data_IF_131105432440
#
_entry.id   IF_131105432440
#
_cell.length_a   1.000
_cell.length_b   1.000
_cell.length_c   1.000
_cell.angle_alpha   90.00
_cell.angle_beta   90.00
_cell.angle_gamma   90.00
#
_symmetry.space_group_name_H-M   'P 1'
#
loop_
_entity.id
_entity.type
_entity.pdbx_description
1 polymer ?
#
# COMPACT_ATOMS: atom_id res chain seq x y z
N UNK A 1 -21.04 54.37 -58.27
CA UNK A 1 -22.03 55.45 -59.31
C UNK A 1 -22.44 56.20 -58.62
N UNK A 2 -22.44 57.59 -58.66
CA UNK A 2 -24.05 58.51 -58.41
C UNK A 2 -24.89 57.91 -59.08
N UNK A 3 -25.69 58.11 -57.84
CA UNK A 3 -27.33 57.55 -58.29
C UNK A 3 -27.90 58.38 -59.51
N UNK A 4 -27.34 58.08 -60.76
CA UNK A 4 -28.13 58.82 -62.04
C UNK A 4 -28.79 59.89 -61.86
N UNK A 5 -29.48 60.54 -61.90
CA UNK A 5 -30.03 62.02 -61.43
C UNK A 5 -30.85 61.98 -62.36
N UNK A 6 -32.36 61.53 -62.16
CA UNK A 6 -33.46 61.45 -63.09
C UNK A 6 -33.83 62.38 -63.52
N UNK A 7 -33.52 62.41 -65.12
CA UNK A 7 -33.92 63.72 -66.07
C UNK A 7 -35.62 64.01 -65.80
N UNK A 8 -36.11 64.60 -65.03
CA UNK A 8 -37.11 65.49 -64.45
C UNK A 8 -37.74 65.55 -65.70
N UNK A 9 -36.94 66.33 -66.63
CA UNK A 9 -37.55 67.42 -67.69
C UNK A 9 -37.73 66.07 -68.98
N UNK A 10 -36.93 64.94 -68.95
CA UNK A 10 -36.83 63.62 -69.95
C UNK A 10 -38.72 62.96 -69.71
N UNK A 11 -38.71 62.60 -68.12
CA UNK A 11 -39.81 62.06 -67.53
C UNK A 11 -41.20 62.81 -68.15
N UNK A 12 -41.20 63.98 -67.61
CA UNK A 12 -42.19 64.90 -67.70
C UNK A 12 -42.32 65.15 -69.31
N UNK A 13 -41.59 65.18 -70.69
CA UNK A 13 -41.93 65.08 -71.89
C UNK A 13 -42.34 63.77 -72.41
N UNK A 14 -41.79 62.47 -71.83
CA UNK A 14 -42.71 61.08 -72.17
C UNK A 14 -43.98 61.36 -71.48
N UNK A 15 -44.47 61.90 -70.15
CA UNK A 15 -45.94 61.66 -69.59
C UNK A 15 -46.66 62.26 -70.69
N UNK A 16 -46.35 63.65 -71.12
CA UNK A 16 -47.30 64.84 -71.62
C UNK A 16 -47.54 63.87 -73.33
N UNK A 17 -46.12 63.34 -73.84
CA UNK A 17 -46.16 63.14 -75.20
C UNK A 17 -46.56 61.15 -75.28
N UNK A 18 -46.26 60.66 -74.78
CA UNK A 18 -46.43 59.15 -74.10
C UNK A 18 -47.68 58.77 -73.53
N UNK A 19 -48.48 59.47 -72.49
CA UNK A 19 -49.51 58.96 -71.71
C UNK A 19 -50.20 60.27 -72.04
N UNK A 20 -50.58 61.45 -72.52
CA UNK A 20 -51.44 62.11 -73.07
C UNK A 20 -51.74 63.35 -71.39
N UNK A 21 -51.01 63.59 -70.82
CA UNK A 21 -51.15 64.30 -69.51
C UNK A 21 -51.09 65.92 -70.38
N UNK A 22 -51.74 66.70 -69.33
CA UNK A 22 -51.52 68.41 -69.96
C UNK A 22 -49.87 68.57 -69.30
N UNK A 23 -49.38 69.82 -69.98
CA UNK A 23 -48.35 69.99 -69.51
C UNK A 23 -47.86 70.19 -67.98
N UNK A 24 -48.77 70.79 -67.61
CA UNK A 24 -48.86 70.99 -65.76
C UNK A 24 -49.07 69.86 -65.37
N UNK A 25 -49.67 68.47 -65.82
CA UNK A 25 -50.10 67.87 -64.50
C UNK A 25 -48.51 66.68 -65.37
N UNK A 26 -47.84 66.52 -66.59
CA UNK A 26 -46.75 66.20 -66.44
C UNK A 26 -45.55 67.01 -65.79
N UNK A 27 -45.47 67.94 -65.45
CA UNK A 27 -44.54 68.47 -64.52
C UNK A 27 -44.48 68.35 -63.11
N UNK A 28 -46.18 68.74 -62.58
CA UNK A 28 -46.37 68.36 -61.62
C UNK A 28 -45.85 66.59 -60.83
N UNK A 29 -46.46 65.63 -61.57
CA UNK A 29 -45.77 64.38 -61.36
C UNK A 29 -44.51 63.88 -61.50
N UNK A 30 -43.58 64.70 -62.19
CA UNK A 30 -42.15 64.24 -62.41
C UNK A 30 -41.46 65.09 -61.22
N UNK A 31 -42.12 66.77 -60.67
CA UNK A 31 -41.80 66.84 -59.51
C UNK A 31 -42.22 66.41 -58.15
N UNK A 32 -43.27 65.93 -58.49
CA UNK A 32 -43.66 64.85 -56.97
C UNK A 32 -42.99 63.62 -56.69
N UNK A 33 -42.29 63.10 -57.94
CA UNK A 33 -41.70 61.99 -58.31
C UNK A 33 -39.95 62.64 -57.76
N UNK A 34 -39.65 63.51 -58.17
CA UNK A 34 -38.04 64.15 -57.71
C UNK A 34 -38.47 64.05 -56.27
N UNK A 35 -39.13 64.99 -55.50
CA UNK A 35 -39.20 65.09 -54.26
C UNK A 35 -39.39 63.96 -53.72
N UNK A 36 -40.50 62.63 -54.00
CA UNK A 36 -40.40 61.55 -53.55
C UNK A 36 -38.92 60.53 -53.24
N UNK A 37 -37.88 61.04 -54.48
CA UNK A 37 -36.83 60.11 -54.45
C UNK A 37 -35.94 61.12 -53.37
N UNK A 38 -35.86 62.24 -53.13
CA UNK A 38 -34.95 63.18 -52.57
C UNK A 38 -35.34 62.77 -50.52
N UNK A 39 -36.69 62.76 -50.56
CA UNK A 39 -37.37 62.42 -49.17
C UNK A 39 -36.88 60.90 -48.81
N UNK A 40 -36.97 60.32 -49.50
CA UNK A 40 -36.40 58.81 -49.14
C UNK A 40 -35.03 58.63 -49.40
N UNK A 41 -34.44 58.11 -48.21
CA UNK A 41 -32.77 57.29 -48.47
C UNK A 41 -32.99 56.06 -48.83
N UNK A 42 -32.69 56.70 -50.64
CA UNK A 42 -32.67 55.14 -51.78
C UNK A 42 -31.39 54.73 -51.27
N UNK A 43 -31.01 53.12 -50.76
CA UNK A 43 -30.47 52.93 -51.12
C UNK A 43 -30.05 52.07 -52.48
N UNK A 44 -28.50 52.17 -52.83
CA UNK A 44 -28.34 52.47 -54.54
C UNK A 44 -27.70 50.69 -54.45
N UNK A 45 -27.65 49.78 -55.00
CA UNK A 45 -27.28 48.75 -55.70
C UNK A 45 -25.98 48.34 -55.54
N UNK A 46 -24.94 49.60 -56.03
CA UNK A 46 -23.44 49.84 -55.37
C UNK A 46 -23.21 49.76 -53.83
N UNK A 47 -23.94 50.29 -52.90
CA UNK A 47 -24.25 50.70 -51.59
C UNK A 47 -24.37 48.96 -51.10
N UNK A 48 -25.01 48.43 -51.57
CA UNK A 48 -25.45 47.18 -51.01
C UNK A 48 -23.87 46.03 -51.08
N UNK A 49 -23.93 45.83 -52.66
CA UNK A 49 -22.31 45.55 -52.86
C UNK A 49 -21.59 45.25 -52.09
N UNK A 50 -21.12 46.55 -51.38
CA UNK A 50 -19.91 47.19 -50.96
C UNK A 50 -20.48 46.45 -49.34
N UNK A 51 -21.48 46.98 -48.52
CA UNK A 51 -21.71 46.06 -47.46
C UNK A 51 -21.78 44.98 -47.58
N UNK A 52 -22.28 43.82 -48.30
CA UNK A 52 -21.88 42.66 -48.61
C UNK A 52 -20.83 42.28 -48.46
N UNK A 53 -19.94 43.04 -49.49
CA UNK A 53 -18.71 42.72 -49.16
C UNK A 53 -17.41 42.64 -47.80
N UNK A 54 -17.95 44.41 -47.30
CA UNK A 54 -17.86 44.33 -46.41
C UNK A 54 -17.97 43.49 -44.97
N UNK A 55 -19.22 42.99 -44.61
CA UNK A 55 -19.53 41.36 -44.19
C UNK A 55 -18.71 40.50 -44.61
N UNK A 56 -18.65 39.68 -45.82
CA UNK A 56 -17.86 38.58 -46.25
C UNK A 56 -16.51 39.09 -45.82
N UNK A 57 -15.90 39.97 -46.02
CA UNK A 57 -14.70 39.91 -45.43
C UNK A 57 -14.57 40.06 -43.66
N UNK A 58 -15.47 40.58 -43.17
CA UNK A 58 -15.32 40.57 -41.66
C UNK A 58 -15.95 38.84 -41.16
N UNK A 59 -16.46 38.43 -42.43
CA UNK A 59 -16.71 36.92 -41.49
C UNK A 59 -15.44 36.20 -41.58
N UNK A 60 -14.86 36.11 -43.14
CA UNK A 60 -13.56 35.55 -43.13
C UNK A 60 -12.26 35.71 -42.39
N UNK A 61 -12.42 37.23 -41.62
CA UNK A 61 -11.41 37.63 -40.83
C UNK A 61 -12.01 37.29 -39.72
N UNK A 62 -13.31 36.81 -39.05
CA UNK A 62 -13.34 36.15 -37.51
C UNK A 62 -13.04 34.71 -37.82
N UNK A 63 -13.79 34.17 -38.94
CA UNK A 63 -13.42 32.52 -39.04
C UNK A 63 -11.88 32.20 -39.39
N UNK A 64 -10.97 32.49 -39.78
CA UNK A 64 -9.59 32.58 -39.64
C UNK A 64 -8.84 33.00 -38.16
N UNK A 65 -9.60 33.96 -37.69
CA UNK A 65 -9.09 34.43 -36.09
C UNK A 65 -9.34 33.02 -35.37
N UNK A 66 -10.79 32.32 -35.15
CA UNK A 66 -11.28 31.46 -34.37
C UNK A 66 -10.51 30.60 -34.81
N UNK A 67 -10.16 29.97 -36.44
CA UNK A 67 -9.75 28.70 -36.59
C UNK A 67 -8.24 28.99 -35.99
N UNK A 68 -7.59 30.11 -36.10
CA UNK A 68 -6.09 30.24 -35.39
C UNK A 68 -6.21 29.72 -34.14
N UNK A 69 -7.06 30.42 -33.16
CA UNK A 69 -7.33 30.58 -31.83
C UNK A 69 -7.09 28.80 -31.16
N UNK A 70 -8.03 28.58 -32.26
CA UNK A 70 -8.79 26.90 -32.07
C UNK A 70 -7.36 25.79 -31.91
N UNK A 71 -6.29 26.41 -33.08
CA UNK A 71 -5.59 25.43 -33.73
C UNK A 71 -4.61 26.19 -32.59
N UNK A 72 -4.56 26.94 -32.29
CA UNK A 72 -3.46 27.56 -30.76
C UNK A 72 -3.64 26.22 -29.56
N UNK A 73 -5.12 26.78 -29.17
CA UNK A 73 -5.45 25.99 -27.73
C UNK A 73 -5.35 24.33 -28.32
N UNK A 74 -5.56 23.57 -29.32
CA UNK A 74 -4.86 22.19 -29.30
C UNK A 74 -3.85 22.06 -29.44
N UNK A 75 -2.87 23.15 -29.95
CA UNK A 75 -1.85 22.74 -29.54
C UNK A 75 -1.25 22.66 -28.05
N UNK A 76 -2.24 23.77 -27.34
CA UNK A 76 -1.30 23.96 -26.00
C UNK A 76 -2.00 22.63 -25.26
N UNK A 77 -3.15 21.97 -25.97
CA UNK A 77 -3.92 20.80 -24.86
C UNK A 77 -2.94 19.36 -25.51
N UNK A 78 -2.40 19.41 -26.51
CA UNK A 78 -1.39 18.50 -27.18
C UNK A 78 -0.64 17.96 -26.18
N UNK A 79 0.24 19.80 -25.68
CA UNK A 79 1.38 19.47 -24.68
C UNK A 79 1.21 19.25 -23.43
N UNK A 80 0.20 20.01 -23.15
CA UNK A 80 -0.55 19.63 -21.56
C UNK A 80 -0.84 18.27 -21.00
N UNK A 81 -1.12 17.50 -22.35
CA UNK A 81 -1.81 16.34 -21.95
C UNK A 81 -0.23 15.08 -22.48
N UNK A 82 0.73 15.55 -23.28
CA UNK A 82 2.45 15.45 -22.97
C UNK A 82 3.24 15.06 -22.05
N UNK A 83 2.48 16.31 -21.40
CA UNK A 83 3.23 16.25 -20.16
C UNK A 83 2.90 15.55 -19.06
N UNK A 84 1.37 15.69 -18.59
CA UNK A 84 0.96 15.02 -17.64
C UNK A 84 1.53 13.36 -17.82
N UNK A 85 1.53 12.63 -19.08
CA UNK A 85 1.51 11.44 -19.71
C UNK A 85 3.49 11.31 -19.38
N UNK A 86 3.98 12.12 -19.15
CA UNK A 86 5.58 11.95 -18.94
C UNK A 86 5.24 12.03 -17.55
N UNK A 87 4.86 12.90 -16.67
CA UNK A 87 5.20 12.77 -15.41
C UNK A 87 4.06 11.31 -14.41
N UNK A 88 3.36 10.91 -15.73
CA UNK A 88 2.56 9.96 -14.94
C UNK A 88 3.76 8.56 -15.22
N UNK A 89 4.27 8.95 -16.24
CA UNK A 89 5.45 7.76 -16.58
C UNK A 89 6.67 7.74 -15.81
N UNK A 90 7.16 9.03 -14.77
CA UNK A 90 7.97 9.04 -13.72
C UNK A 90 7.47 8.86 -12.74
N UNK A 91 6.33 8.89 -11.89
CA UNK A 91 5.99 8.42 -11.07
C UNK A 91 5.81 7.30 -11.12
N UNK A 92 5.33 6.41 -12.10
CA UNK A 92 4.86 4.55 -12.44
C UNK A 92 6.17 4.17 -11.77
N UNK A 93 7.62 4.67 -12.37
CA UNK A 93 8.85 4.30 -12.43
C UNK A 93 9.66 4.05 -10.98
N UNK A 94 8.98 5.52 -10.13
CA UNK A 94 9.55 5.80 -8.81
C UNK A 94 8.86 4.69 -8.20
N UNK A 95 7.48 4.86 -7.92
CA UNK A 95 6.61 3.66 -7.18
C UNK A 95 7.43 2.21 -7.31
N UNK A 96 7.75 1.50 -8.69
CA UNK A 96 8.15 0.62 -8.96
C UNK A 96 9.50 0.23 -8.39
N UNK A 97 10.42 1.37 -8.52
CA UNK A 97 11.76 1.25 -7.43
C UNK A 97 11.62 1.73 -5.96
N UNK A 98 10.64 1.71 -5.90
CA UNK A 98 10.41 2.31 -3.95
C UNK A 98 9.89 0.71 -3.59
N UNK A 99 8.81 0.25 -4.03
CA UNK A 99 8.34 -1.53 -4.46
C UNK A 99 9.51 -2.32 -4.05
N UNK A 100 10.53 -2.25 -5.10
CA UNK A 100 11.21 -3.38 -5.30
C UNK A 100 12.43 -3.30 -3.59
N UNK A 101 12.70 -1.90 -3.39
CA UNK A 101 13.36 -1.44 -2.14
C UNK A 101 12.66 -1.97 -0.93
N UNK A 102 11.19 -1.96 -0.74
CA UNK A 102 10.49 -2.43 0.23
C UNK A 102 10.79 -3.72 0.64
N UNK A 103 10.86 -5.14 -1.01
CA UNK A 103 10.81 -5.79 -0.84
C UNK A 103 12.04 -6.43 -0.80
N UNK A 104 13.17 -5.82 -1.21
CA UNK A 104 14.66 -5.96 -0.94
C UNK A 104 14.75 -5.88 0.73
N UNK A 105 14.62 -4.92 1.46
CA UNK A 105 14.23 -5.02 3.03
C UNK A 105 13.54 -5.78 4.14
N UNK A 106 12.05 -6.04 3.47
CA UNK A 106 11.40 -7.72 4.16
C UNK A 106 12.21 -8.49 3.85
N UNK A 107 12.35 -8.79 2.75
CA UNK A 107 12.97 -10.05 2.84
C UNK A 107 14.52 -10.28 3.78
N UNK A 108 15.26 -9.25 3.32
CA UNK A 108 16.21 -8.88 4.56
C UNK A 108 15.95 -9.57 5.93
N UNK A 109 15.20 -8.17 6.52
CA UNK A 109 14.48 -8.40 7.65
C UNK A 109 14.03 -10.09 8.23
N UNK A 110 13.16 -11.14 7.13
CA UNK A 110 12.78 -12.06 7.12
C UNK A 110 14.24 -12.89 7.29
N UNK A 111 14.99 -12.76 6.53
CA UNK A 111 16.16 -13.53 6.81
C UNK A 111 17.18 -12.90 7.60
N UNK A 112 16.76 -12.11 8.54
CA UNK A 112 17.63 -12.09 9.95
C UNK A 112 17.17 -12.41 11.02
N UNK A 113 15.26 -12.72 11.04
CA UNK A 113 15.12 -13.02 12.05
C UNK A 113 15.58 -14.52 12.08
N UNK A 114 15.13 -14.84 10.94
CA UNK A 114 15.46 -16.65 10.67
C UNK A 114 16.88 -17.22 11.23
N UNK A 115 17.60 -16.15 11.15
CA UNK A 115 19.60 -16.47 11.14
C UNK A 115 19.22 -16.13 12.78
N UNK A 116 18.50 -15.08 13.75
CA UNK A 116 18.34 -14.70 14.77
C UNK A 116 17.83 -15.74 16.04
N UNK A 117 16.41 -16.70 15.02
CA UNK A 117 15.41 -17.27 15.56
C UNK A 117 16.62 -18.97 15.80
N UNK A 118 17.49 -18.73 14.72
CA UNK A 118 18.11 -20.16 14.95
C UNK A 118 19.02 -20.20 15.72
N UNK A 119 19.79 -19.13 15.96
CA UNK A 119 20.38 -19.00 17.14
C UNK A 119 20.49 -18.95 18.32
N UNK A 120 18.91 -18.55 18.65
CA UNK A 120 18.57 -18.56 19.73
C UNK A 120 18.32 -19.81 20.28
N UNK A 121 17.27 -20.73 19.18
CA UNK A 121 16.98 -22.13 19.79
C UNK A 121 17.87 -23.09 19.72
N UNK A 122 19.04 -22.75 19.37
CA UNK A 122 20.32 -23.19 19.37
C UNK A 122 21.19 -23.26 20.73
N UNK A 123 21.01 -22.25 20.97
CA UNK A 123 21.76 -21.76 22.42
C UNK A 123 20.87 -22.18 23.48
N UNK A 124 19.59 -22.05 23.30
CA UNK A 124 18.56 -22.75 24.59
C UNK A 124 18.78 -24.19 24.56
N UNK A 125 18.45 -24.75 23.61
CA UNK A 125 18.76 -26.39 23.05
C UNK A 125 19.86 -26.84 23.91
N UNK A 126 20.82 -25.99 23.45
CA UNK A 126 22.39 -26.03 23.95
C UNK A 126 22.33 -26.08 25.66
N UNK A 127 21.44 -25.17 26.31
CA UNK A 127 21.27 -25.06 27.74
C UNK A 127 20.49 -25.89 28.21
N UNK A 128 19.70 -25.84 28.05
CA UNK A 128 18.50 -27.17 28.38
C UNK A 128 19.29 -28.78 28.29
N UNK A 129 20.35 -28.96 27.64
CA UNK A 129 20.68 -30.19 27.41
C UNK A 129 21.82 -30.22 28.50
N UNK A 130 22.99 -28.87 28.74
CA UNK A 130 23.67 -28.95 30.17
C UNK A 130 23.08 -28.83 31.61
N UNK A 131 21.91 -28.36 31.40
CA UNK A 131 21.11 -28.69 33.01
C UNK A 131 20.74 -30.08 33.07
N UNK A 132 19.89 -30.31 31.78
CA UNK A 132 19.60 -32.12 32.56
C UNK A 132 20.80 -32.98 32.12
N UNK A 133 21.96 -32.92 31.91
CA UNK A 133 23.31 -33.17 32.16
C UNK A 133 23.91 -33.09 33.57
N UNK A 134 23.51 -31.86 33.74
CA UNK A 134 24.06 -31.84 35.46
C UNK A 134 23.07 -32.46 36.71
N UNK A 135 21.72 -31.96 36.39
CA UNK A 135 20.37 -33.17 36.97
C UNK A 135 21.11 -34.82 37.40
N UNK A 136 21.06 -34.75 35.17
CA UNK A 136 21.45 -36.24 35.66
C UNK A 136 22.87 -37.07 36.50
N UNK A 137 23.88 -36.00 36.83
CA UNK A 137 25.03 -36.01 37.25
C UNK A 137 24.94 -35.92 39.02
N UNK A 138 23.92 -35.29 39.16
CA UNK A 138 23.52 -34.65 40.36
C UNK A 138 23.07 -36.38 40.88
N UNK A 139 21.67 -36.14 40.46
CA UNK A 139 20.67 -37.51 40.52
C UNK A 139 21.63 -38.94 40.96
N UNK A 140 22.80 -39.50 40.26
CA UNK A 140 23.69 -40.33 40.05
C UNK A 140 24.56 -39.73 41.25
N UNK A 141 24.81 -38.75 41.63
CA UNK A 141 25.91 -38.98 43.25
C UNK A 141 24.81 -38.60 44.37
N UNK A 142 23.71 -38.52 44.16
CA UNK A 142 22.72 -38.62 45.03
C UNK A 142 22.45 -40.11 45.29
N UNK A 143 22.20 -40.94 44.57
CA UNK A 143 22.04 -42.34 44.31
C UNK A 143 23.18 -42.89 44.92
N UNK A 144 24.54 -42.49 44.90
CA UNK A 144 25.77 -43.52 45.16
C UNK A 144 25.86 -42.52 46.68
N UNK A 145 25.67 -41.91 46.68
CA UNK A 145 25.79 -41.39 48.00
C UNK A 145 24.69 -41.86 49.44
N UNK A 146 23.31 -42.30 48.79
CA UNK A 146 22.26 -43.16 49.55
C UNK A 146 22.98 -44.51 49.56
N UNK A 147 22.91 -45.47 48.16
CA UNK A 147 22.96 -46.92 48.15
C UNK A 147 24.01 -46.95 48.84
N UNK A 148 25.25 -46.16 49.15
CA UNK A 148 26.44 -46.31 50.12
C UNK A 148 25.98 -46.77 51.26
N UNK A 149 25.27 -46.04 51.73
CA UNK A 149 24.89 -45.68 53.31
C UNK A 149 23.96 -47.09 53.64
N UNK A 150 22.53 -46.97 52.78
CA UNK A 150 22.17 -48.60 52.68
C UNK A 150 23.08 -50.09 52.82
N UNK A 151 24.00 -49.84 52.25
CA UNK A 151 25.22 -51.26 52.41
C UNK A 151 25.67 -51.50 53.34
N UNK A 152 26.27 -49.99 53.44
CA UNK A 152 27.17 -50.10 55.17
C UNK A 152 26.20 -50.51 56.19
N UNK A 153 24.81 -50.07 56.49
CA UNK A 153 24.00 -50.50 57.43
C UNK A 153 23.65 -51.05 56.93
N UNK A 154 23.47 -52.56 55.88
CA UNK A 154 23.74 -53.86 55.97
C UNK A 154 24.31 -54.65 56.07
N UNK A 155 25.93 -54.26 56.25
CA UNK A 155 27.01 -55.05 56.45
C UNK A 155 27.30 -54.58 57.80
N UNK A 156 26.35 -53.46 58.48
CA UNK A 156 27.13 -53.38 59.89
C UNK A 156 25.95 -54.29 60.80
N UNK A 157 24.35 -54.32 60.14
CA UNK A 157 23.53 -55.35 60.78
C UNK A 157 24.03 -56.84 60.81
N UNK A 158 24.37 -57.36 59.72
CA UNK A 158 24.91 -58.60 59.56
C UNK A 158 25.99 -58.99 60.49
N UNK A 159 26.84 -57.70 60.63
CA UNK A 159 28.29 -57.94 61.68
C UNK A 159 27.56 -58.13 63.03
N UNK A 160 26.71 -57.23 63.94
CA UNK A 160 25.74 -57.71 64.85
C UNK A 160 25.44 -58.96 64.85
N UNK A 161 24.94 -59.41 63.63
CA UNK A 161 24.14 -60.44 63.61
C UNK A 161 25.13 -62.16 64.30
N UNK A 162 25.95 -61.90 63.45
CA UNK A 162 27.24 -63.08 63.56
C UNK A 162 27.92 -62.37 65.00
N UNK A 163 28.49 -61.80 65.17
CA UNK A 163 29.20 -61.27 66.59
C UNK A 163 27.66 -61.24 67.87
N UNK A 164 26.62 -62.02 67.64
CA UNK A 164 25.80 -62.22 68.88
C UNK A 164 25.60 -63.28 69.10
N UNK A 165 25.67 -63.68 67.25
CA UNK A 165 25.69 -65.73 67.28
C UNK A 165 26.60 -66.29 68.05
N UNK A 166 28.12 -65.92 67.45
CA UNK A 166 29.50 -66.44 68.21
C UNK A 166 29.23 -65.98 69.95
N UNK A 167 28.27 -64.99 70.36
CA UNK A 167 28.52 -64.27 71.80
C UNK A 167 27.46 -65.75 72.60
N UNK A 168 26.64 -66.01 72.04
CA UNK A 168 25.59 -67.11 72.23
C UNK A 168 26.24 -68.29 72.34
N UNK A 169 26.83 -68.70 71.85
CA UNK A 169 27.86 -70.31 71.54
C UNK A 169 27.96 -70.35 72.66
N UNK A 170 29.51 -69.13 72.62
CA UNK A 170 30.40 -68.99 73.87
C UNK A 170 29.39 -69.25 74.93
N UNK A 171 28.76 -68.35 75.50
CA UNK A 171 27.91 -68.56 76.80
C UNK A 171 27.03 -70.23 76.96
N UNK A 172 26.72 -70.57 75.62
CA UNK A 172 26.41 -72.05 75.75
C UNK A 172 27.29 -73.18 76.15
N UNK A 173 28.42 -72.44 76.53
CA UNK A 173 29.55 -73.41 76.97
C UNK A 173 30.34 -73.67 77.81
N UNK A 174 29.28 -72.45 79.25
CA UNK A 174 29.73 -72.76 80.11
C UNK A 174 29.27 -73.83 81.31
N UNK A 175 30.54 -74.47 81.86
CA UNK A 175 29.68 -75.73 82.73
C UNK A 175 29.16 -75.60 83.87
N UNK A 176 28.33 -76.10 83.78
CA UNK A 176 26.94 -76.19 84.99
C UNK A 176 27.35 -77.00 85.99
N UNK A 177 28.60 -76.95 87.40
CA UNK A 177 29.34 -77.21 87.86
C UNK A 177 27.75 -77.60 88.98
N UNK A 178 27.04 -78.96 88.89
CA UNK A 178 26.50 -79.55 89.43
C UNK A 178 27.23 -80.43 90.52
N UNK A 179 27.12 -79.98 91.68
CA UNK A 179 27.66 -81.11 92.50
C UNK A 179 26.32 -82.01 93.10
N UNK A 180 26.70 -83.23 92.92
CA UNK A 180 25.73 -84.36 93.05
C UNK A 180 26.23 -85.62 93.13
N UNK A 181 27.01 -85.42 94.42
CA UNK A 181 27.83 -87.12 95.41
C UNK A 181 26.87 -87.34 95.71
N UNK A 182 25.94 -88.84 96.12
CA UNK A 182 25.21 -89.64 97.00
C UNK A 182 25.96 -90.59 96.80
N UNK A 183 26.31 -91.00 98.80
CA UNK A 183 25.57 -92.25 99.05
C UNK A 183 26.99 -93.21 99.41
N UNK A 184 26.71 -92.72 100.97
CA UNK A 184 27.07 -94.02 101.57
C UNK A 184 28.11 -94.87 102.54
N UNK A 185 28.30 -94.56 103.62
CA UNK A 185 28.33 -95.39 104.97
C UNK A 185 29.73 -96.09 105.26
N UNK A 186 30.45 -95.90 106.26
CA UNK A 186 30.87 -96.72 106.72
C UNK A 186 31.55 -96.25 108.62
N UNK A 187 30.53 -96.58 109.40
CA UNK A 187 30.70 -96.81 110.88
C UNK A 187 32.03 -96.54 111.44
N UNK A 188 32.24 -96.10 112.68
CA UNK A 188 32.70 -96.90 113.99
C UNK A 188 33.14 -96.06 115.06
N UNK A 189 33.09 -95.56 115.90
CA UNK A 189 33.66 -95.58 117.37
C UNK A 189 35.23 -94.62 117.80
N UNK A 190 34.69 -94.09 118.10
CA UNK A 190 34.86 -93.34 120.02
C UNK A 190 34.34 -92.00 120.71
#
# INVERSE_FOLDING_TARGET
MSVQGIDTLKLARRLRDGAGFTPEHAEAAAEAFSDALTVTDLVTKDHLELKLSEMEHRLDDKIAGVKAELKGEIGELRTEIAGVKAGLKGEISELRTEISGVKAELKGEITGLRTEFKAELRTEIAGLKADLTDEIARARVDMMRWGIGTVLTAVLLNAVVVVGSMWALSSSWAPTGRSLFPGVAGDRDR
#
